data_IF_237693567033
#
_entry.id   IF_237693567033
#
_cell.length_a   1.000
_cell.length_b   1.000
_cell.length_c   1.000
_cell.angle_alpha   90.00
_cell.angle_beta   90.00
_cell.angle_gamma   90.00
#
_symmetry.space_group_name_H-M   'P 1'
#
loop_
_entity.id
_entity.type
_entity.pdbx_description
1 polymer ?
#
# COMPACT_ATOMS: atom_id res chain seq x y z
N UNK A 1 45.17 29.25 -14.62
CA UNK A 1 45.20 28.41 -13.19
C UNK A 1 43.56 28.54 -12.99
N UNK A 2 43.17 29.64 -13.07
CA UNK A 2 41.77 29.73 -12.14
C UNK A 2 40.38 28.99 -13.08
N UNK A 3 40.41 29.36 -14.48
CA UNK A 3 39.61 28.67 -15.23
C UNK A 3 40.12 27.04 -15.36
N UNK A 4 40.88 26.65 -15.40
CA UNK A 4 40.88 25.08 -14.91
C UNK A 4 40.49 24.38 -14.38
N UNK A 5 40.48 25.44 -12.82
CA UNK A 5 40.16 24.71 -11.36
C UNK A 5 38.47 24.97 -11.47
N UNK A 6 37.74 25.85 -12.12
CA UNK A 6 36.23 25.95 -12.79
C UNK A 6 36.26 24.84 -13.37
N UNK A 7 36.53 24.22 -14.04
CA UNK A 7 36.29 23.22 -15.44
C UNK A 7 36.22 21.83 -14.51
N UNK A 8 37.55 21.75 -13.62
CA UNK A 8 37.19 20.08 -12.79
C UNK A 8 36.47 20.50 -11.74
N UNK A 9 35.67 21.11 -11.65
CA UNK A 9 34.62 21.26 -10.35
C UNK A 9 33.28 20.95 -10.53
N UNK A 10 33.44 21.35 -12.21
CA UNK A 10 32.17 21.23 -12.85
C UNK A 10 31.68 19.81 -13.25
N UNK A 11 33.14 19.25 -13.58
CA UNK A 11 33.28 17.64 -14.44
C UNK A 11 32.79 16.75 -13.13
N UNK A 12 33.15 17.13 -11.89
CA UNK A 12 32.61 16.44 -10.12
C UNK A 12 31.62 16.67 -9.99
N UNK A 13 30.87 17.20 -10.62
CA UNK A 13 29.25 18.02 -10.30
C UNK A 13 28.58 16.92 -11.66
N UNK A 14 28.98 16.68 -12.22
CA UNK A 14 28.05 16.25 -14.09
C UNK A 14 28.21 14.86 -13.18
N UNK A 15 28.95 13.91 -12.53
CA UNK A 15 29.14 12.52 -12.35
C UNK A 15 28.04 11.87 -11.18
N UNK A 16 27.69 12.88 -10.52
CA UNK A 16 25.94 12.17 -9.51
C UNK A 16 24.99 11.98 -9.78
N UNK A 17 24.62 11.79 -10.76
CA UNK A 17 23.21 11.85 -11.54
C UNK A 17 23.36 9.81 -11.43
N UNK A 18 22.19 10.04 -10.18
CA UNK A 18 21.64 8.32 -10.15
C UNK A 18 21.90 7.22 -10.20
N UNK A 19 22.65 6.80 -10.08
CA UNK A 19 22.97 4.83 -9.47
C UNK A 19 21.61 5.12 -8.94
N UNK A 20 20.40 5.35 -9.04
CA UNK A 20 19.16 4.25 -8.39
C UNK A 20 19.75 2.67 -8.50
N UNK A 21 20.49 1.68 -7.85
CA UNK A 21 20.34 0.85 -8.13
C UNK A 21 18.29 0.20 -7.72
N UNK A 22 18.50 0.29 -8.97
CA UNK A 22 16.55 -0.73 -8.48
C UNK A 22 16.89 -1.69 -7.45
N UNK A 23 16.11 -1.41 -6.30
CA UNK A 23 16.03 -2.67 -5.17
C UNK A 23 15.23 -3.63 -5.87
N UNK A 24 16.15 -4.42 -6.37
CA UNK A 24 15.09 -5.90 -6.67
C UNK A 24 14.74 -6.53 -5.49
N UNK A 25 13.14 -6.53 -5.42
CA UNK A 25 12.59 -7.20 -4.16
C UNK A 25 12.44 -8.57 -4.61
N UNK A 26 12.23 -9.69 -4.03
CA UNK A 26 11.49 -10.73 -4.03
C UNK A 26 10.54 -11.12 -4.10
N UNK A 27 9.72 -10.40 -3.17
CA UNK A 27 7.92 -9.91 -2.83
C UNK A 27 8.03 -8.72 -3.37
N UNK A 28 7.07 -8.27 -4.16
CA UNK A 28 6.90 -6.99 -4.31
C UNK A 28 5.32 -6.71 -4.77
N UNK A 29 4.75 -5.37 -4.80
CA UNK A 29 3.89 -5.24 -5.90
C UNK A 29 4.71 -3.48 -6.22
N UNK A 30 3.86 -3.73 -7.71
CA UNK A 30 4.50 -2.73 -8.81
C UNK A 30 3.21 -2.02 -9.49
N UNK A 31 3.24 -0.75 -9.60
CA UNK A 31 1.83 0.08 -10.65
C UNK A 31 2.59 1.57 -10.61
N UNK A 32 1.56 1.94 -11.94
CA UNK A 32 1.67 3.18 -12.03
C UNK A 32 0.27 4.05 -10.86
N UNK A 33 0.74 4.71 -10.11
CA UNK A 33 0.08 5.77 -9.33
C UNK A 33 -0.08 7.03 -10.03
N UNK A 34 -1.45 7.15 -10.72
CA UNK A 34 -1.77 8.65 -11.44
C UNK A 34 -0.37 8.59 -12.82
N UNK A 35 0.08 7.79 -13.23
CA UNK A 35 0.83 7.63 -14.11
C UNK A 35 2.20 7.06 -13.66
N UNK A 36 2.34 7.84 -12.06
CA UNK A 36 4.05 7.79 -11.59
C UNK A 36 4.03 6.78 -11.23
N UNK A 37 5.58 5.85 -11.36
CA UNK A 37 5.99 4.73 -11.33
C UNK A 37 6.42 4.28 -9.69
N UNK A 38 5.82 3.01 -9.71
CA UNK A 38 5.83 2.78 -7.50
C UNK A 38 6.14 1.20 -7.80
N UNK A 39 6.87 1.14 -6.73
CA UNK A 39 7.59 -0.59 -6.79
C UNK A 39 8.40 -0.88 -5.40
N UNK A 40 7.36 -1.59 -4.40
CA UNK A 40 7.87 -1.95 -2.82
C UNK A 40 8.26 -2.84 -2.88
N UNK A 41 8.70 -3.23 -1.48
CA UNK A 41 8.89 -4.67 -1.33
C UNK A 41 7.08 -4.93 -0.11
N UNK A 42 6.72 -6.07 -0.92
CA UNK A 42 5.43 -6.59 -0.35
C UNK A 42 5.37 -8.07 0.18
N UNK A 43 4.26 -7.86 1.45
CA UNK A 43 4.36 -8.67 2.78
C UNK A 43 2.74 -9.67 2.54
N UNK A 44 2.68 -10.71 2.98
CA UNK A 44 1.33 -11.52 3.29
C UNK A 44 0.84 -10.38 4.79
N UNK A 45 0.03 -10.75 4.79
CA UNK A 45 -0.61 -10.04 6.27
C UNK A 45 -1.76 -10.88 6.62
N UNK A 46 -1.35 -11.51 7.95
CA UNK A 46 -2.16 -12.54 8.28
C UNK A 46 -3.34 -11.59 9.49
N UNK A 47 -4.10 -10.97 8.79
CA UNK A 47 -5.50 -10.74 9.90
C UNK A 47 -6.36 -11.20 9.73
N UNK A 48 -6.86 -12.02 10.72
CA UNK A 48 -7.85 -13.02 11.19
C UNK A 48 -9.39 -12.31 10.81
N UNK A 49 -10.10 -12.89 9.93
CA UNK A 49 -11.11 -12.61 9.81
C UNK A 49 -13.03 -14.16 9.87
N UNK A 50 -13.47 -13.49 10.59
CA UNK A 50 -13.95 -14.37 11.04
C UNK A 50 -15.32 -14.97 9.76
N UNK A 51 -15.53 -15.97 9.61
CA UNK A 51 -16.47 -16.36 8.35
C UNK A 51 -16.09 -16.57 7.61
N UNK A 52 -14.49 -16.52 6.76
CA UNK A 52 -13.93 -16.44 5.39
C UNK A 52 -12.23 -16.41 5.76
N UNK A 53 -11.92 -17.03 4.73
CA UNK A 53 -10.58 -16.55 4.50
C UNK A 53 -10.19 -15.74 3.64
N UNK A 54 -8.74 -15.16 4.47
CA UNK A 54 -8.98 -13.88 4.01
C UNK A 54 -7.22 -13.91 3.40
N UNK A 55 -6.73 -13.42 2.26
CA UNK A 55 -5.46 -12.79 1.55
C UNK A 55 -4.96 -12.02 1.52
N UNK A 56 -4.76 -10.85 2.42
CA UNK A 56 -4.17 -9.44 2.03
C UNK A 56 -2.69 -9.59 1.74
N UNK A 57 -2.04 -8.54 0.89
CA UNK A 57 -1.20 -8.55 0.41
C UNK A 57 -0.74 -6.31 0.46
N UNK A 58 0.36 -6.18 1.03
CA UNK A 58 1.04 -5.20 1.58
C UNK A 58 2.03 -4.49 0.89
N UNK A 59 2.72 -3.76 0.16
CA UNK A 59 3.49 -2.85 -0.06
C UNK A 59 3.83 -1.68 1.11
N UNK A 60 5.31 -1.41 0.97
CA UNK A 60 5.04 0.03 1.90
C UNK A 60 6.57 0.42 1.35
N UNK A 61 6.64 2.02 0.69
CA UNK A 61 7.92 2.50 0.30
C UNK A 61 8.28 3.72 1.53
N UNK A 62 9.04 3.77 2.22
CA UNK A 62 9.64 4.95 2.85
C UNK A 62 10.17 6.30 2.90
N UNK A 63 9.68 7.01 2.95
CA UNK A 63 9.80 8.62 2.42
C UNK A 63 9.89 8.37 0.69
N UNK A 64 9.22 9.02 0.02
CA UNK A 64 7.71 9.65 0.80
C UNK A 64 6.91 7.65 1.25
N UNK A 65 6.57 7.70 2.70
CA UNK A 65 5.64 6.92 3.12
C UNK A 65 3.75 6.56 2.60
N UNK A 66 4.30 5.44 1.37
CA UNK A 66 3.01 4.83 1.02
C UNK A 66 2.88 3.19 0.69
N UNK A 67 1.60 3.47 0.83
CA UNK A 67 1.25 1.78 0.63
C UNK A 67 0.17 1.04 0.14
N UNK A 68 0.42 0.21 -0.78
CA UNK A 68 -0.70 -0.55 -1.60
C UNK A 68 -1.09 -1.67 -1.32
N UNK A 69 -2.51 -1.96 -0.93
CA UNK A 69 -3.02 -3.24 -0.61
C UNK A 69 -3.72 -3.61 -1.02
N UNK A 70 -3.47 -5.09 -1.72
CA UNK A 70 -4.69 -6.06 -2.66
C UNK A 70 -4.96 -6.99 -1.34
N UNK A 71 -6.31 -7.13 -1.29
CA UNK A 71 -7.13 -7.63 -0.13
C UNK A 71 -8.42 -8.36 -0.67
N UNK A 72 -8.24 -10.01 -0.57
CA UNK A 72 -8.93 -10.97 -1.00
C UNK A 72 -9.93 -12.01 -0.25
N UNK A 73 -10.99 -11.72 -0.17
CA UNK A 73 -12.29 -12.28 1.06
C UNK A 73 -12.40 -13.87 -0.20
N UNK A 74 -12.64 -14.68 0.49
CA UNK A 74 -12.78 -15.84 -0.04
C UNK A 74 -13.74 -16.81 0.93
N UNK A 75 -13.75 -18.08 0.24
CA UNK A 75 -13.96 -19.65 1.38
C UNK A 75 -12.94 -20.26 0.52
N UNK A 76 -12.39 -21.03 1.77
CA UNK A 76 -11.23 -21.98 1.48
C UNK A 76 -10.68 -22.93 0.02
N UNK A 77 -11.65 -23.22 -0.84
CA UNK A 77 -12.05 -23.79 -2.00
C UNK A 77 -12.22 -22.67 -3.75
N UNK A 78 -12.46 -21.87 -3.00
CA UNK A 78 -12.73 -20.60 -3.64
C UNK A 78 -11.94 -19.90 -4.87
N UNK A 79 -10.44 -19.30 -4.09
CA UNK A 79 -9.69 -18.81 -4.54
C UNK A 79 -8.52 -19.76 -5.49
N UNK A 80 -8.77 -19.48 -6.89
CA UNK A 80 -8.06 -20.23 -7.77
C UNK A 80 -7.23 -19.04 -9.09
N UNK A 81 -6.66 -19.64 -9.71
CA UNK A 81 -6.44 -18.86 -11.21
C UNK A 81 -7.59 -17.90 -11.51
N UNK A 82 -7.18 -16.91 -11.90
CA UNK A 82 -8.56 -16.12 -13.02
C UNK A 82 -8.69 -14.70 -12.35
N UNK A 83 -9.62 -14.09 -13.25
CA UNK A 83 -9.68 -12.80 -12.79
C UNK A 83 -10.76 -11.87 -11.96
N UNK A 84 -10.56 -11.28 -10.86
CA UNK A 84 -11.87 -10.53 -10.10
C UNK A 84 -11.96 -9.40 -10.30
N UNK A 85 -13.39 -8.90 -10.22
CA UNK A 85 -13.69 -7.84 -10.01
C UNK A 85 -13.57 -7.05 -8.44
N UNK A 86 -12.71 -5.82 -8.81
CA UNK A 86 -12.77 -5.04 -7.90
C UNK A 86 -14.27 -4.36 -7.25
N UNK A 87 -14.16 -4.21 -5.49
CA UNK A 87 -15.80 -3.71 -5.22
C UNK A 87 -15.50 -2.38 -4.65
N UNK A 88 -16.44 -1.96 -4.71
CA UNK A 88 -16.64 -0.55 -3.32
C UNK A 88 -16.49 -1.20 -2.82
N UNK A 89 -15.82 -0.79 -1.53
CA UNK A 89 -15.32 -1.24 0.25
C UNK A 89 -16.89 -1.09 0.88
N UNK A 90 -17.84 -0.10 0.14
CA UNK A 90 -19.30 0.02 0.59
C UNK A 90 -20.09 -1.07 0.56
N UNK A 91 -20.05 -1.21 -0.40
CA UNK A 91 -20.78 -2.50 -1.00
C UNK A 91 -20.97 -4.04 -0.14
N UNK A 92 -19.45 -4.00 0.72
CA UNK A 92 -19.32 -5.58 1.12
C UNK A 92 -19.70 -5.63 2.27
N UNK A 93 -19.90 -4.65 3.11
CA UNK A 93 -20.85 -4.82 4.01
C UNK A 93 -22.58 -5.68 3.57
N UNK A 94 -22.77 -5.09 2.94
CA UNK A 94 -24.36 -5.69 2.13
C UNK A 94 -24.15 -6.74 1.10
N UNK A 95 -23.16 -7.20 0.38
CA UNK A 95 -22.88 -8.07 -0.03
C UNK A 95 -22.83 -9.63 1.07
N UNK A 96 -22.48 -9.40 2.04
CA UNK A 96 -21.45 -10.65 2.83
C UNK A 96 -22.86 -10.65 3.44
N UNK A 97 -24.18 -9.74 3.48
CA UNK A 97 -25.45 -10.60 3.82
C UNK A 97 -26.56 -11.02 3.85
N UNK A 98 -25.92 -10.80 1.86
CA UNK A 98 -27.00 -11.92 1.33
C UNK A 98 -26.45 -13.51 1.17
N UNK A 99 -27.27 -14.23 0.78
CA UNK A 99 -26.33 -15.69 0.85
C UNK A 99 -25.22 -15.54 0.08
N UNK A 100 -24.73 -15.27 0.46
CA UNK A 100 -23.09 -15.45 -0.47
C UNK A 100 -23.21 -16.45 -1.11
N UNK A 101 -22.85 -16.06 -1.82
CA UNK A 101 -22.80 -17.67 -3.29
C UNK A 101 -21.13 -18.30 -2.45
N UNK A 102 -20.79 -19.19 -2.03
CA UNK A 102 -20.04 -20.12 -1.34
C UNK A 102 -18.32 -20.10 -2.20
N UNK A 103 -18.86 -20.14 -3.76
CA UNK A 103 -17.70 -19.83 -4.68
C UNK A 103 -17.09 -17.96 -5.28
N UNK A 104 -17.81 -16.93 -4.14
CA UNK A 104 -17.43 -15.55 -4.73
C UNK A 104 -15.97 -15.54 -3.69
N UNK A 105 -15.03 -14.61 -4.46
CA UNK A 105 -14.33 -13.84 -4.21
C UNK A 105 -14.51 -12.59 -4.20
N UNK A 106 -14.23 -11.51 -3.15
CA UNK A 106 -14.46 -10.17 -3.24
C UNK A 106 -13.17 -9.59 -3.25
N UNK A 107 -12.09 -9.20 -4.22
CA UNK A 107 -11.44 -8.56 -4.49
C UNK A 107 -11.55 -6.56 -4.11
N UNK A 108 -10.75 -6.15 -3.18
CA UNK A 108 -10.44 -4.92 -2.97
C UNK A 108 -8.65 -4.62 -3.36
N UNK A 109 -8.75 -3.52 -3.84
CA UNK A 109 -7.28 -3.01 -3.45
C UNK A 109 -7.13 -1.12 -3.27
N UNK A 110 -6.31 -1.34 -1.92
CA UNK A 110 -6.19 0.38 -1.76
C UNK A 110 -4.99 0.90 -1.57
N UNK A 111 -4.91 2.19 -1.52
CA UNK A 111 -4.19 3.10 -1.39
C UNK A 111 -3.69 4.06 -0.68
N UNK A 112 -2.71 4.52 -0.04
CA UNK A 112 -2.64 5.21 0.90
C UNK A 112 -0.74 5.73 0.75
N UNK A 113 -0.71 7.38 0.74
CA UNK A 113 0.64 8.22 0.58
C UNK A 113 0.50 9.13 2.05
N UNK A 114 1.43 9.44 2.73
CA UNK A 114 1.98 10.53 3.53
C UNK A 114 1.65 11.66 2.99
N UNK A 115 0.91 12.49 2.53
CA UNK A 115 0.94 13.65 1.95
C UNK A 115 1.95 14.88 2.93
N UNK A 116 1.46 14.49 4.45
CA UNK A 116 2.42 15.92 4.95
C UNK A 116 3.08 14.93 6.17
N UNK A 117 4.21 14.70 6.35
CA UNK A 117 5.21 14.20 7.25
C UNK A 117 4.74 13.65 8.94
N UNK A 118 5.27 13.09 9.52
CA UNK A 118 5.03 12.68 10.75
C UNK A 118 3.78 12.37 11.08
N UNK A 119 2.65 11.68 10.18
CA UNK A 119 1.28 11.28 10.38
C UNK A 119 0.66 12.31 10.72
N UNK A 120 0.25 13.83 9.69
CA UNK A 120 -0.07 15.01 9.94
C UNK A 120 -1.31 15.33 8.83
N UNK A 121 -1.14 14.68 7.15
CA UNK A 121 -2.31 14.38 6.81
C UNK A 121 -1.92 13.21 5.58
N UNK A 122 -2.97 12.56 4.92
CA UNK A 122 -2.88 11.30 4.39
C UNK A 122 -3.59 11.45 3.26
N UNK A 123 -3.47 11.08 1.87
CA UNK A 123 -4.12 10.70 0.76
C UNK A 123 -4.61 9.39 0.45
N UNK A 124 -6.03 8.90 0.45
CA UNK A 124 -6.79 7.87 0.84
C UNK A 124 -7.02 7.29 -0.57
N UNK A 125 -7.36 6.01 -1.29
CA UNK A 125 -6.94 5.80 -1.81
C UNK A 125 -8.48 4.42 -1.80
N UNK A 126 -9.93 4.36 -1.31
CA UNK A 126 -10.91 3.87 -0.78
C UNK A 126 -11.00 2.80 -2.31
N UNK A 127 -11.21 1.44 -2.16
CA UNK A 127 -11.31 0.89 -3.39
C UNK A 127 -13.03 1.34 -4.01
N UNK A 128 -12.77 0.91 -5.53
CA UNK A 128 -13.92 1.56 -5.69
C UNK A 128 -14.47 0.48 -7.29
N UNK A 129 -12.93 0.37 -8.12
CA UNK A 129 -13.42 -0.62 -9.42
C UNK A 129 -12.17 -0.75 -9.82
N UNK A 130 -11.88 -2.21 -11.29
CA UNK A 130 -10.90 -2.57 -11.46
C UNK A 130 -11.06 -4.33 -11.94
N UNK A 131 -9.95 -4.71 -11.29
CA UNK A 131 -10.09 -6.07 -11.69
C UNK A 131 -8.74 -6.62 -10.77
N UNK A 132 -8.41 -7.37 -10.10
CA UNK A 132 -7.43 -8.55 -10.12
C UNK A 132 -7.24 -9.95 -10.58
N UNK A 133 -6.15 -9.83 -11.37
CA UNK A 133 -5.98 -11.42 -12.08
C UNK A 133 -4.45 -11.95 -11.31
N UNK A 134 -4.98 -13.39 -10.83
CA UNK A 134 -4.40 -14.25 -10.30
C UNK A 134 -3.92 -15.26 -11.19
N UNK A 135 -3.06 -15.10 -11.93
CA UNK A 135 -1.80 -15.79 -12.46
C UNK A 135 -1.35 -17.28 -12.31
N UNK A 136 -0.99 -16.92 -10.61
CA UNK A 136 -0.31 -18.27 -10.22
C UNK A 136 -0.99 -17.97 -8.54
N UNK A 137 -1.32 -19.70 -7.99
CA UNK A 137 -1.35 -19.68 -6.68
C UNK A 137 -0.94 -20.94 -5.98
N UNK A 138 -0.24 -21.06 -4.87
CA UNK A 138 0.17 -22.06 -4.09
C UNK A 138 -0.69 -21.63 -2.62
N UNK A 139 -0.17 -23.03 -1.76
CA UNK A 139 -0.30 -23.00 -0.45
C UNK A 139 0.89 -21.82 -0.18
N UNK A 140 1.69 -21.55 -0.73
CA UNK A 140 2.90 -20.59 -0.63
C UNK A 140 2.92 -19.45 -0.63
N UNK A 141 2.64 -18.72 -1.58
CA UNK A 141 2.94 -17.78 -2.76
C UNK A 141 1.40 -17.82 -3.41
N UNK A 142 1.70 -16.36 -4.43
CA UNK A 142 0.68 -15.56 -5.01
C UNK A 142 1.28 -14.54 -5.83
N UNK A 143 1.10 -15.01 -7.40
CA UNK A 143 1.89 -14.01 -8.50
C UNK A 143 0.44 -13.48 -9.30
N UNK A 144 0.55 -11.77 -9.58
CA UNK A 144 -0.66 -11.62 -10.72
C UNK A 144 -0.55 -10.61 -11.13
N UNK A 145 -1.31 -9.86 -11.24
CA UNK A 145 -1.69 -8.55 -12.16
C UNK A 145 -2.78 -7.59 -11.13
N UNK A 146 -3.04 -6.13 -11.46
CA UNK A 146 -4.09 -5.46 -11.46
C UNK A 146 -4.24 -4.52 -11.88
N UNK A 147 -5.52 -3.83 -12.13
CA UNK A 147 -5.26 -2.58 -12.33
C UNK A 147 -7.24 -1.90 -11.61
N UNK A 148 -6.73 -0.74 -10.81
CA UNK A 148 -7.76 0.01 -10.09
C UNK A 148 -8.19 1.22 -10.15
N UNK A 149 -9.40 1.65 -10.51
CA UNK A 149 -9.92 3.14 -9.95
C UNK A 149 -10.30 3.01 -8.48
N UNK A 150 -9.58 4.00 -7.40
CA UNK A 150 -10.22 4.36 -5.81
C UNK A 150 -10.75 5.93 -6.40
N UNK A 151 -11.26 5.95 -5.12
CA UNK A 151 -11.89 6.89 -4.65
C UNK A 151 -11.02 7.74 -4.01
N UNK A 152 -10.37 8.99 -4.55
CA UNK A 152 -9.63 9.48 -3.46
C UNK A 152 -10.15 10.18 -2.58
N UNK A 153 -8.99 10.35 -1.09
CA UNK A 153 -9.78 11.08 0.00
C UNK A 153 -8.49 11.69 0.86
N UNK A 154 -8.97 12.85 1.40
CA UNK A 154 -7.65 13.49 1.85
C UNK A 154 -7.96 13.76 3.85
N UNK A 155 -7.22 12.80 4.39
CA UNK A 155 -7.23 12.83 6.06
C UNK A 155 -6.12 14.06 6.77
N UNK A 156 -6.38 14.70 7.13
CA UNK A 156 -5.87 15.71 8.19
C UNK A 156 -5.81 15.42 9.78
N UNK A 157 -4.96 15.88 10.45
CA UNK A 157 -4.61 15.56 11.67
C UNK A 157 -5.38 16.64 12.49
N UNK A 158 -6.28 16.06 13.74
CA UNK A 158 -6.84 17.20 14.47
C UNK A 158 -6.55 18.25 15.18
N UNK A 159 -6.96 19.59 15.05
CA UNK A 159 -5.77 20.52 15.76
C UNK A 159 -5.20 20.10 17.33
N UNK A 160 -6.11 19.54 17.87
CA UNK A 160 -6.03 19.33 19.30
C UNK A 160 -5.07 18.44 19.77
N UNK A 161 -5.10 16.98 18.61
CA UNK A 161 -4.05 16.33 18.51
C UNK A 161 -2.75 17.14 18.06
N UNK A 162 -2.92 17.95 17.19
CA UNK A 162 -1.89 18.39 17.36
C UNK A 162 -1.06 19.51 18.31
N UNK A 163 -2.39 20.23 18.90
CA UNK A 163 -1.43 21.13 20.44
C UNK A 163 -0.76 20.31 21.28
N UNK A 164 -1.81 19.22 21.77
CA UNK A 164 -0.73 18.05 22.75
C UNK A 164 0.44 17.32 22.09
N UNK A 165 0.24 17.25 21.01
CA UNK A 165 1.77 16.95 21.02
C UNK A 165 1.85 15.38 20.73
N UNK A 166 0.85 15.02 21.04
CA UNK A 166 0.68 13.13 21.95
C UNK A 166 0.52 12.47 20.77
N UNK A 167 0.15 13.04 19.30
CA UNK A 167 0.51 12.32 18.36
C UNK A 167 1.50 12.29 17.35
N UNK A 168 2.49 13.44 17.81
CA UNK A 168 3.88 13.13 16.84
C UNK A 168 4.51 12.68 17.92
N UNK A 169 4.53 12.77 18.65
CA UNK A 169 6.07 11.96 19.98
C UNK A 169 5.76 10.37 19.13
N UNK A 170 4.55 9.34 19.21
CA UNK A 170 3.98 8.40 18.91
C UNK A 170 4.55 8.51 17.75
N UNK A 171 4.41 9.16 16.82
CA UNK A 171 4.80 8.70 15.16
C UNK A 171 6.11 8.57 15.02
N UNK A 172 6.90 9.30 16.00
CA UNK A 172 8.13 9.74 15.28
C UNK A 172 9.22 8.63 16.33
N UNK A 173 8.73 8.33 17.59
CA UNK A 173 9.40 6.92 17.68
C UNK A 173 8.69 5.71 16.69
N UNK A 174 7.27 5.98 16.56
CA UNK A 174 6.83 4.48 15.43
C UNK A 174 7.69 4.43 14.39
N UNK A 175 8.33 5.61 13.37
CA UNK A 175 8.81 6.04 12.70
C UNK A 175 10.50 5.75 12.70
N UNK A 176 10.70 5.88 14.01
CA UNK A 176 12.48 5.32 14.00
C UNK A 176 12.83 4.41 14.59
N UNK A 177 11.49 3.61 14.92
CA UNK A 177 11.48 1.79 15.24
C UNK A 177 10.74 0.96 13.73
N UNK A 178 10.45 1.23 13.45
CA UNK A 178 9.80 0.36 12.10
C UNK A 178 10.10 1.13 10.73
N UNK A 179 10.71 2.31 10.70
CA UNK A 179 11.28 3.16 9.28
C UNK A 179 9.53 3.73 8.61
N UNK A 180 8.92 3.17 8.79
CA UNK A 180 7.45 3.46 8.65
C UNK A 180 6.51 4.12 9.39
N UNK A 181 6.36 6.11 9.02
CA UNK A 181 5.66 6.74 9.40
C UNK A 181 4.03 6.37 10.10
N UNK A 182 4.07 6.95 11.24
CA UNK A 182 2.50 6.96 11.61
C UNK A 182 1.76 5.46 11.93
N UNK A 183 2.33 4.55 11.53
CA UNK A 183 1.59 2.90 11.44
C UNK A 183 0.84 2.39 10.36
N UNK A 184 1.45 2.74 8.94
CA UNK A 184 1.31 2.88 7.80
C UNK A 184 1.69 0.95 7.46
N UNK A 185 1.65 -0.02 8.74
CA UNK A 185 1.96 -1.29 8.22
C UNK A 185 1.81 -2.45 9.27
N UNK A 186 1.24 -1.80 10.66
CA UNK A 186 1.54 -2.78 11.85
C UNK A 186 -0.21 -3.46 12.31
N UNK A 187 -1.28 -2.49 12.10
CA UNK A 187 -2.28 -3.61 13.49
C UNK A 187 -3.46 -3.25 12.58
N UNK A 188 -4.30 -2.36 11.50
CA UNK A 188 -5.46 -1.43 11.87
C UNK A 188 -6.33 -1.59 10.34
N UNK A 189 -5.23 -1.92 9.55
CA UNK A 189 -5.80 -1.78 7.56
C UNK A 189 -5.37 -1.10 6.95
N UNK A 190 -5.93 -0.72 5.34
CA UNK A 190 -5.30 0.58 4.93
C UNK A 190 -5.98 1.75 5.34
N UNK A 191 -6.99 1.88 5.97
CA UNK A 191 -7.46 3.32 6.10
C UNK A 191 -7.21 3.89 7.27
N UNK A 192 -6.40 3.10 8.74
CA UNK A 192 -6.65 3.45 9.92
C UNK A 192 -5.60 4.71 9.78
N UNK A 193 -5.80 5.93 10.20
CA UNK A 193 -5.43 7.06 10.19
C UNK A 193 -5.94 7.72 11.74
N UNK A 194 -4.74 7.17 12.79
CA UNK A 194 -4.96 7.68 14.29
C UNK A 194 -5.09 9.19 14.44
N UNK A 195 -6.56 9.51 15.10
CA UNK A 195 -6.37 11.25 15.45
C UNK A 195 -6.42 12.33 14.43
N UNK A 196 -6.92 11.89 12.88
CA UNK A 196 -6.96 12.57 11.85
C UNK A 196 -8.61 12.58 11.68
N UNK A 197 -8.95 13.76 10.87
CA UNK A 197 -10.03 14.29 10.35
C UNK A 197 -10.13 13.80 8.67
N UNK A 198 -11.36 13.06 8.28
CA UNK A 198 -11.77 12.79 7.01
C UNK A 198 -12.13 14.51 6.58
N UNK A 199 -11.74 15.02 5.01
CA UNK A 199 -11.96 16.22 4.41
C UNK A 199 -13.01 15.88 3.42
N UNK A 200 -13.91 16.75 3.43
CA UNK A 200 -14.73 17.05 2.66
C UNK A 200 -14.57 16.87 1.12
N UNK A 201 -13.24 16.92 0.42
CA UNK A 201 -12.23 17.18 -0.47
C UNK A 201 -12.01 15.75 -0.88
N UNK A 202 -12.45 15.37 -2.30
CA UNK A 202 -12.42 13.91 -2.77
C UNK A 202 -11.70 14.20 -4.27
N UNK A 203 -10.99 13.16 -4.65
CA UNK A 203 -10.59 12.28 -6.09
C UNK A 203 -10.88 10.97 -6.44
N UNK A 204 -9.76 11.21 -7.78
CA UNK A 204 -9.85 9.92 -8.17
C UNK A 204 -8.42 9.23 -8.52
N UNK A 205 -8.12 8.05 -7.80
CA UNK A 205 -6.47 7.44 -8.06
C UNK A 205 -6.54 6.43 -9.20
N UNK A 206 -5.59 6.73 -10.35
CA UNK A 206 -5.64 5.25 -10.62
C UNK A 206 -4.21 4.56 -10.20
N UNK A 207 -4.74 3.28 -10.17
CA UNK A 207 -3.40 2.12 -9.89
C UNK A 207 -3.39 1.70 -11.71
N UNK A 208 -2.73 1.83 -12.49
CA UNK A 208 -2.26 1.13 -13.82
C UNK A 208 -1.32 0.05 -14.03
N UNK A 209 -1.06 -0.82 -14.52
CA UNK A 209 -0.07 -1.49 -14.80
C UNK A 209 0.59 -2.44 -13.63
N UNK A 210 -0.67 -2.55 -12.57
CA UNK A 210 0.05 -3.63 -11.61
C UNK A 210 0.37 -4.64 -11.50
N UNK A 211 1.11 -4.65 -10.74
CA UNK A 211 1.55 -6.90 -10.64
C UNK A 211 2.47 -6.71 -9.44
N UNK A 212 2.11 -7.85 -9.02
CA UNK A 212 2.35 -8.37 -7.52
C UNK A 212 2.80 -9.88 -7.90
N UNK A 213 4.07 -9.94 -6.74
CA UNK A 213 4.20 -11.48 -6.30
C UNK A 213 4.97 -11.20 -4.98
N UNK A 214 4.24 -12.58 -4.29
CA UNK A 214 4.93 -12.98 -2.46
C UNK A 214 5.03 -14.17 -2.72
N UNK A 215 6.03 -14.86 -2.07
CA UNK A 215 6.13 -15.42 -1.06
C UNK A 215 6.61 -15.40 -0.10
N UNK A 216 5.63 -16.62 0.88
CA UNK A 216 5.61 -17.07 2.61
C UNK A 216 6.31 -18.09 2.68
N UNK A 217 6.60 -18.72 2.02
CA UNK A 217 7.22 -20.67 1.84
C UNK A 217 8.55 -20.32 3.04
N UNK A 218 8.77 -19.19 3.13
CA UNK A 218 10.24 -19.02 4.03
C UNK A 218 9.14 -18.14 5.46
N UNK A 219 9.79 -18.46 6.81
CA UNK A 219 9.41 -17.42 7.82
C UNK A 219 10.19 -16.46 7.41
N UNK A 220 9.25 -15.09 7.65
CA UNK A 220 9.52 -13.79 7.78
C UNK A 220 10.76 -13.55 8.76
N UNK A 221 12.31 -13.01 8.11
CA UNK A 221 13.53 -12.74 8.77
C UNK A 221 12.71 -11.95 9.88
N UNK A 222 12.75 -12.45 11.32
CA UNK A 222 12.31 -11.10 12.36
C UNK A 222 13.91 -10.36 12.48
N UNK A 223 13.48 -9.19 12.11
CA UNK A 223 13.99 -7.80 11.74
C UNK A 223 14.71 -7.71 13.67
N UNK A 224 15.20 -8.31 14.36
CA UNK A 224 16.17 -8.08 15.42
C UNK A 224 16.36 -6.89 15.98
#
# INVERSE_FOLDING_TARGET
MRRIRLLVMLLLFAGFSGLSDAQEFTNYISCKVDGKEYKAEARRLKIPVRGFEYLAIASFQVSPDVQVWIRLYYFSDSLKPGTYQIFDENDLESESKKKADMARVWALVDYTEETKGLGHAFHDGESLSGTVTIGRISSTSVEGSFEATLRGVYYKKRAVATMTGSGIKANLERKAFTKAGAGMLVNAGPHDHDNTRKSDETDTIVLSEGRFFVDWSKPEKEEK
#
